data_IF_919570976680
#
_entry.id   IF_919570976680
#
_cell.length_a   1.000
_cell.length_b   1.000
_cell.length_c   1.000
_cell.angle_alpha   90.00
_cell.angle_beta   90.00
_cell.angle_gamma   90.00
#
_symmetry.space_group_name_H-M   'P 1'
#
loop_
_entity.id
_entity.type
_entity.pdbx_description
1 polymer ?
#
# COMPACT_ATOMS: atom_id res chain seq x y z
N UNK A 1 6.94 41.42 38.37
CA UNK A 1 6.91 40.34 39.10
C UNK A 1 7.85 39.26 38.46
N UNK A 2 8.99 39.48 38.08
CA UNK A 2 9.88 38.20 37.31
C UNK A 2 10.01 36.94 38.66
N UNK A 3 9.86 35.67 38.54
CA UNK A 3 10.32 34.55 39.51
C UNK A 3 11.21 33.89 38.47
N UNK A 4 12.56 34.02 38.60
CA UNK A 4 13.51 33.04 37.96
C UNK A 4 13.91 32.15 39.50
N UNK A 5 13.80 31.24 38.93
CA UNK A 5 14.53 29.92 39.70
C UNK A 5 15.59 29.24 38.51
N UNK A 6 16.65 29.26 38.52
CA UNK A 6 17.48 28.78 38.55
C UNK A 6 17.79 27.41 38.83
N UNK A 7 18.26 26.21 37.96
CA UNK A 7 18.32 24.62 38.72
C UNK A 7 19.77 24.70 37.78
N UNK A 8 20.56 23.70 39.12
CA UNK A 8 22.03 23.85 39.07
C UNK A 8 22.63 22.63 38.17
N UNK A 9 23.29 22.90 37.17
CA UNK A 9 24.04 22.36 36.26
C UNK A 9 24.29 20.87 37.01
N UNK A 10 23.64 19.67 36.05
CA UNK A 10 24.54 18.49 37.12
C UNK A 10 25.72 18.33 35.96
N UNK A 11 27.10 17.89 36.21
CA UNK A 11 27.97 16.97 35.59
C UNK A 11 27.57 16.40 34.48
N UNK A 12 27.46 16.23 33.12
CA UNK A 12 27.51 15.21 31.99
C UNK A 12 28.88 14.06 32.49
N UNK A 13 28.87 13.00 32.63
CA UNK A 13 29.12 12.25 31.87
C UNK A 13 29.44 11.62 30.74
N UNK A 14 29.85 11.32 29.87
CA UNK A 14 30.52 10.51 28.69
C UNK A 14 30.00 9.11 28.95
N UNK A 15 29.68 8.39 27.99
CA UNK A 15 29.77 7.53 27.91
C UNK A 15 28.20 6.58 28.07
N UNK A 16 27.40 6.35 27.74
CA UNK A 16 26.56 5.71 27.67
C UNK A 16 25.77 5.14 25.91
N UNK A 17 26.24 3.76 25.92
CA UNK A 17 25.95 3.21 24.36
C UNK A 17 24.52 2.85 24.52
N UNK A 18 24.17 3.34 23.08
CA UNK A 18 22.78 3.65 22.79
C UNK A 18 22.02 2.12 22.54
N UNK A 19 20.92 1.44 23.73
CA UNK A 19 20.32 0.35 23.73
C UNK A 19 19.20 0.93 23.19
N UNK A 20 18.65 0.83 22.71
CA UNK A 20 16.92 1.23 22.01
C UNK A 20 16.25 0.52 23.53
N UNK A 21 15.40 1.51 23.97
CA UNK A 21 14.50 1.54 25.42
C UNK A 21 13.14 0.98 24.11
N UNK A 22 13.04 -0.07 24.28
CA UNK A 22 11.66 -0.80 23.88
C UNK A 22 10.45 0.08 24.63
N UNK A 23 9.48 0.93 24.30
CA UNK A 23 8.65 2.23 24.78
C UNK A 23 7.41 0.58 25.43
N UNK A 24 7.62 0.03 26.30
CA UNK A 24 6.33 -0.62 26.84
C UNK A 24 4.99 0.00 26.83
N UNK A 25 4.13 -0.47 25.49
CA UNK A 25 2.87 0.33 25.09
C UNK A 25 2.04 -0.63 26.48
N UNK A 26 1.52 -0.24 27.61
CA UNK A 26 0.37 -0.53 28.38
C UNK A 26 -0.68 -0.26 27.38
N UNK A 27 -1.82 -1.12 26.88
CA UNK A 27 -3.02 -1.25 26.58
C UNK A 27 -3.71 -0.91 27.89
N UNK A 28 -4.28 0.64 28.07
CA UNK A 28 -5.21 0.68 29.43
C UNK A 28 -6.79 0.34 29.18
N UNK A 29 -6.70 -0.92 29.49
CA UNK A 29 -8.26 -2.04 29.74
C UNK A 29 -9.31 -1.25 30.64
N UNK A 30 -9.78 -0.87 30.37
CA UNK A 30 -11.06 -0.07 31.03
C UNK A 30 -11.83 -0.78 31.87
N UNK A 31 -11.50 -0.07 33.06
CA UNK A 31 -12.78 -1.09 34.50
C UNK A 31 -13.78 -0.83 34.74
N UNK A 32 -14.64 -1.60 34.90
CA UNK A 32 -15.33 -1.56 36.18
C UNK A 32 -16.43 -3.12 36.13
N UNK A 33 -16.20 -3.59 37.08
CA UNK A 33 -16.68 -4.13 37.67
C UNK A 33 -16.32 -5.18 39.35
N UNK A 34 -16.76 -4.47 40.49
CA UNK A 34 -16.71 -4.98 41.58
C UNK A 34 -16.03 -6.01 42.28
N UNK A 35 -15.74 -6.34 42.61
CA UNK A 35 -15.73 -7.86 44.51
C UNK A 35 -14.14 -7.85 44.60
N UNK A 36 -13.43 -7.63 45.97
CA UNK A 36 -12.99 -8.08 47.03
C UNK A 36 -11.55 -8.65 46.62
N UNK A 37 -10.33 -8.35 47.51
CA UNK A 37 -9.01 -8.48 47.12
C UNK A 37 -8.45 -9.93 47.81
N UNK A 38 -8.35 -10.92 47.04
CA UNK A 38 -8.16 -12.47 47.11
C UNK A 38 -6.81 -12.01 46.42
N UNK A 39 -5.77 -12.22 48.22
CA UNK A 39 -4.91 -12.51 48.30
C UNK A 39 -4.52 -14.03 47.49
N UNK A 40 -3.70 -14.24 46.21
CA UNK A 40 -3.66 -15.20 45.36
C UNK A 40 -2.47 -15.89 45.55
N UNK A 41 -2.02 -16.45 46.65
CA UNK A 41 -0.91 -17.38 46.94
C UNK A 41 -0.03 -17.05 45.83
N UNK A 42 1.00 -17.11 45.95
CA UNK A 42 2.89 -17.25 45.08
C UNK A 42 2.49 -19.19 45.42
N UNK A 43 2.46 -19.63 44.13
CA UNK A 43 3.05 -20.74 44.00
C UNK A 43 2.55 -21.51 43.13
N UNK A 44 1.96 -21.16 42.10
CA UNK A 44 1.49 -22.09 40.76
C UNK A 44 2.15 -21.38 39.27
N UNK A 45 3.44 -21.86 39.21
CA UNK A 45 4.18 -21.88 37.79
C UNK A 45 3.69 -22.76 37.01
N UNK A 46 2.61 -22.31 36.75
CA UNK A 46 1.78 -23.28 35.12
C UNK A 46 2.93 -22.14 34.27
N UNK A 47 3.88 -23.39 33.83
CA UNK A 47 4.90 -23.08 32.16
C UNK A 47 3.60 -22.49 31.20
N UNK A 48 3.53 -21.73 31.20
CA UNK A 48 2.28 -20.81 29.99
C UNK A 48 3.25 -21.12 28.56
N UNK A 49 3.22 -21.63 27.47
CA UNK A 49 3.42 -21.73 26.57
C UNK A 49 4.19 -20.24 25.92
N UNK A 50 5.04 -20.58 25.54
CA UNK A 50 6.14 -19.20 24.71
C UNK A 50 4.72 -18.43 23.97
N UNK A 51 4.71 -17.59 24.18
CA UNK A 51 3.72 -16.36 23.00
C UNK A 51 4.29 -16.75 21.92
N UNK A 52 3.47 -16.46 20.72
CA UNK A 52 4.16 -16.72 19.21
C UNK A 52 4.47 -15.25 18.69
N UNK A 53 5.32 -15.33 18.03
CA UNK A 53 6.02 -13.79 17.10
C UNK A 53 4.71 -12.88 16.86
N UNK A 54 5.25 -11.79 16.89
CA UNK A 54 4.19 -10.72 16.88
C UNK A 54 4.00 -11.00 15.29
N UNK A 55 4.45 -11.23 14.23
CA UNK A 55 3.90 -11.11 12.86
C UNK A 55 2.93 -12.57 13.21
N UNK A 56 3.28 -13.43 13.13
CA UNK A 56 2.68 -15.00 13.08
C UNK A 56 0.87 -14.68 14.09
N UNK A 57 1.00 -13.50 15.30
CA UNK A 57 0.18 -13.21 15.91
C UNK A 57 -0.95 -12.11 14.81
N UNK A 58 -0.10 -10.95 13.78
CA UNK A 58 -0.76 -10.42 13.32
C UNK A 58 -1.61 -10.84 12.16
N UNK A 59 -1.20 -12.30 11.32
CA UNK A 59 -1.92 -13.05 10.33
C UNK A 59 -3.35 -13.27 11.08
N UNK A 60 -3.64 -13.32 12.04
CA UNK A 60 -4.97 -13.68 12.58
C UNK A 60 -5.87 -12.56 13.57
N UNK A 61 -4.86 -11.42 13.57
CA UNK A 61 -5.80 -10.28 13.73
C UNK A 61 -6.01 -9.67 12.66
N UNK A 62 -7.06 -8.32 12.82
CA UNK A 62 -7.38 -7.68 11.41
C UNK A 62 -6.04 -6.65 11.34
N UNK A 63 -6.19 -6.36 10.39
CA UNK A 63 -4.72 -5.45 9.52
C UNK A 63 -4.81 -4.04 10.83
N UNK A 64 -3.34 -4.50 11.31
CA UNK A 64 -3.49 -3.18 12.39
C UNK A 64 -3.20 -2.05 10.85
N UNK A 65 -3.40 -0.49 11.82
CA UNK A 65 -3.70 0.82 10.72
C UNK A 65 -2.96 2.19 12.08
N UNK A 66 -2.07 2.86 11.22
CA UNK A 66 -1.55 3.81 11.80
C UNK A 66 -2.30 4.92 11.66
N UNK A 67 -1.96 6.10 12.50
CA UNK A 67 -2.68 7.44 12.63
C UNK A 67 -2.30 8.40 11.48
N UNK A 68 -2.64 9.54 11.06
CA UNK A 68 -2.59 10.15 10.19
C UNK A 68 -2.20 11.62 10.88
N UNK A 69 -1.08 12.18 10.74
CA UNK A 69 -0.94 13.29 11.58
C UNK A 69 -1.43 14.72 10.85
N UNK A 70 -1.58 14.88 9.56
CA UNK A 70 -1.90 16.14 8.64
C UNK A 70 -3.21 15.91 8.17
N UNK A 71 -3.48 14.65 8.05
CA UNK A 71 -4.49 14.09 6.89
C UNK A 71 -4.06 14.61 5.62
N UNK A 72 -3.20 14.60 4.58
CA UNK A 72 -3.51 15.14 3.40
C UNK A 72 -3.19 13.74 2.77
N UNK A 73 -4.33 13.85 1.34
CA UNK A 73 -4.12 12.36 0.92
C UNK A 73 -3.27 12.39 -0.03
N UNK A 74 -1.94 11.56 -0.26
CA UNK A 74 -0.83 11.20 -0.80
C UNK A 74 -1.42 10.18 -2.06
N UNK A 75 -2.11 8.83 -1.88
CA UNK A 75 -2.46 8.56 -2.82
C UNK A 75 -3.74 7.47 -2.65
N UNK A 76 -4.22 7.07 -3.68
CA UNK A 76 -5.74 6.73 -3.78
C UNK A 76 -5.78 5.31 -4.55
N UNK A 77 -5.98 4.36 -4.03
CA UNK A 77 -5.35 2.77 -4.62
C UNK A 77 -7.55 1.94 -4.86
N UNK A 78 -7.82 2.50 -6.11
CA UNK A 78 -8.81 2.54 -6.70
C UNK A 78 -8.83 0.42 -6.91
N UNK A 79 -9.71 -0.39 -6.30
CA UNK A 79 -9.59 -2.02 -6.92
C UNK A 79 -10.83 -1.91 -7.39
N UNK A 80 -11.01 -3.12 -8.53
CA UNK A 80 -11.87 -3.18 -9.16
C UNK A 80 -11.68 -4.93 -9.05
N UNK A 81 -13.26 -5.68 -9.38
CA UNK A 81 -13.52 -6.96 -9.45
C UNK A 81 -14.83 -7.37 -9.62
N UNK A 82 -14.77 -8.42 -10.85
CA UNK A 82 -16.09 -9.05 -10.51
C UNK A 82 -16.67 -9.79 -9.46
N UNK A 83 -15.26 -10.39 -8.49
CA UNK A 83 -15.99 -11.04 -7.55
C UNK A 83 -15.78 -10.54 -5.82
N UNK A 84 -16.28 -10.62 -5.09
CA UNK A 84 -16.18 -10.19 -3.56
C UNK A 84 -15.26 -10.82 -2.86
N UNK A 85 -14.97 -12.05 -3.10
CA UNK A 85 -13.59 -12.69 -1.80
C UNK A 85 -12.47 -12.72 -2.72
N UNK A 86 -11.66 -12.05 -3.84
CA UNK A 86 -10.21 -11.98 -4.51
C UNK A 86 -10.10 -10.34 -3.60
N UNK A 87 -11.24 -9.58 -4.46
CA UNK A 87 -11.35 -8.13 -3.93
C UNK A 87 -11.20 -7.82 -2.30
N UNK A 88 -11.64 -8.70 -1.52
CA UNK A 88 -11.74 -8.49 -0.35
C UNK A 88 -10.30 -8.61 0.44
N UNK A 89 -10.19 -10.15 -0.14
CA UNK A 89 -8.52 -10.67 0.35
C UNK A 89 -7.19 -9.71 0.32
N UNK A 90 -7.59 -9.50 -0.90
CA UNK A 90 -6.21 -8.62 -1.52
C UNK A 90 -6.63 -7.00 -1.00
N UNK A 91 -7.23 -6.47 -0.92
CA UNK A 91 -7.32 -4.99 0.34
C UNK A 91 -7.14 -5.65 1.82
N UNK A 92 -7.54 -6.97 2.22
CA UNK A 92 -6.79 -6.78 3.61
C UNK A 92 -5.15 -6.62 3.17
N UNK A 93 -4.81 -7.48 2.43
CA UNK A 93 -3.14 -7.68 1.78
C UNK A 93 -2.61 -6.28 1.61
N UNK A 94 -3.46 -5.67 1.39
CA UNK A 94 -2.63 -4.43 0.97
C UNK A 94 -2.86 -3.46 2.08
N UNK A 95 -3.85 -3.42 2.94
CA UNK A 95 -3.69 -2.70 4.57
C UNK A 95 -2.37 -3.19 4.79
N UNK A 96 -2.10 -4.49 4.88
CA UNK A 96 -1.08 -5.10 6.20
C UNK A 96 0.49 -4.61 5.39
N UNK A 97 0.60 -4.11 4.39
CA UNK A 97 1.78 -3.78 3.44
C UNK A 97 1.88 -2.52 3.76
N UNK A 98 1.01 -1.77 3.53
CA UNK A 98 0.88 -0.02 4.03
C UNK A 98 1.44 0.07 5.51
N UNK A 99 1.02 -1.24 6.42
CA UNK A 99 1.22 -1.30 8.10
C UNK A 99 3.01 -1.13 8.28
N UNK A 100 3.42 -2.31 7.55
CA UNK A 100 4.81 -2.12 7.76
C UNK A 100 5.41 -1.68 6.81
N UNK A 101 4.90 -0.85 6.33
CA UNK A 101 5.58 0.64 5.33
C UNK A 101 5.78 1.93 6.27
N UNK A 102 4.74 1.71 7.04
CA UNK A 102 4.46 2.96 8.07
C UNK A 102 3.44 3.85 7.29
N UNK A 103 2.79 3.52 6.41
CA UNK A 103 2.26 4.36 5.51
C UNK A 103 0.53 4.34 6.40
N UNK A 104 0.05 5.37 7.09
CA UNK A 104 -1.49 5.42 7.38
C UNK A 104 -2.41 5.54 6.24
N UNK A 105 -2.77 4.28 5.78
CA UNK A 105 -3.76 3.75 5.32
C UNK A 105 -5.35 3.27 5.71
N UNK A 106 -6.11 4.03 5.03
CA UNK A 106 -7.48 3.95 5.79
C UNK A 106 -8.56 2.91 5.13
N UNK A 107 -9.01 1.65 5.22
CA UNK A 107 -9.47 0.93 5.04
C UNK A 107 -10.11 0.96 3.60
N UNK A 108 -10.63 -0.30 3.14
CA UNK A 108 -11.46 -0.54 1.81
C UNK A 108 -12.50 -0.14 2.12
N UNK A 109 -13.10 1.10 1.42
CA UNK A 109 -14.00 1.73 1.22
C UNK A 109 -14.79 1.17 0.19
N UNK A 110 -16.39 0.91 0.41
CA UNK A 110 -16.66 0.47 -0.65
C UNK A 110 -17.77 1.22 -1.27
N UNK A 111 -17.01 1.46 -2.45
CA UNK A 111 -17.70 2.38 -3.90
C UNK A 111 -19.02 1.70 -4.21
N UNK A 112 -19.66 2.84 -4.62
CA UNK A 112 -21.03 2.16 -5.52
C UNK A 112 -20.40 1.15 -6.83
N UNK A 113 -21.08 0.26 -6.79
CA UNK A 113 -20.83 -1.21 -7.69
C UNK A 113 -22.03 -0.17 -8.84
N UNK A 114 -20.73 -0.91 -10.58
CA UNK A 114 -21.26 -0.64 -11.86
C UNK A 114 -22.08 -2.01 -11.73
N UNK A 115 -23.72 -1.91 -12.39
CA UNK A 115 -24.02 -2.97 -13.10
C UNK A 115 -24.41 -2.70 -14.57
N UNK A 116 -23.68 -3.36 -15.66
CA UNK A 116 -24.01 -3.40 -16.62
C UNK A 116 -25.36 -4.39 -17.32
N UNK A 117 -26.00 -3.90 -17.53
CA UNK A 117 -27.11 -5.16 -18.25
C UNK A 117 -27.31 -5.29 -19.74
N UNK A 118 -27.66 -6.26 -20.21
CA UNK A 118 -28.05 -5.99 -21.55
C UNK A 118 -28.69 -7.30 -21.83
N UNK A 119 -29.32 -7.58 -22.82
CA UNK A 119 -30.83 -8.45 -23.19
C UNK A 119 -30.80 -9.07 -24.50
N UNK A 120 -30.15 -10.56 -24.29
CA UNK A 120 -30.05 -11.27 -25.30
C UNK A 120 -31.45 -12.03 -25.64
N UNK A 121 -31.76 -12.28 -27.14
CA UNK A 121 -32.72 -13.40 -27.72
C UNK A 121 -32.03 -14.93 -26.85
N UNK A 122 -32.83 -15.34 -26.59
CA UNK A 122 -32.35 -17.02 -26.17
C UNK A 122 -32.00 -17.97 -27.36
N UNK A 123 -32.42 -17.85 -28.42
CA UNK A 123 -32.00 -18.46 -29.40
C UNK A 123 -31.33 -17.71 -30.94
N UNK A 124 -31.16 -17.85 -31.31
CA UNK A 124 -29.71 -17.32 -32.26
C UNK A 124 -30.75 -17.07 -33.71
N UNK A 125 -32.03 -17.65 -34.10
CA UNK A 125 -33.30 -17.18 -35.02
C UNK A 125 -34.37 -17.25 -34.75
N UNK A 126 -35.73 -16.11 -35.32
CA UNK A 126 -37.26 -16.14 -35.37
C UNK A 126 -37.74 -15.71 -33.89
N UNK A 127 -37.32 -16.32 -32.89
CA UNK A 127 -37.54 -16.24 -31.53
C UNK A 127 -37.27 -15.10 -30.57
N UNK A 128 -37.65 -13.86 -31.12
CA UNK A 128 -37.68 -12.71 -30.19
C UNK A 128 -38.08 -12.50 -28.99
N UNK A 129 -39.30 -12.95 -28.74
CA UNK A 129 -40.41 -12.95 -28.09
C UNK A 129 -39.74 -13.45 -26.47
N UNK A 130 -38.61 -14.68 -26.97
CA UNK A 130 -38.00 -15.25 -25.61
C UNK A 130 -36.40 -14.48 -25.69
N UNK A 131 -36.40 -13.38 -24.56
CA UNK A 131 -35.47 -12.99 -24.14
C UNK A 131 -34.84 -13.26 -22.63
N UNK A 132 -33.49 -13.13 -22.59
CA UNK A 132 -32.47 -13.59 -21.13
C UNK A 132 -31.93 -12.35 -21.11
N UNK A 133 -31.88 -12.13 -19.84
CA UNK A 133 -31.82 -10.72 -18.77
C UNK A 133 -30.35 -11.06 -18.48
N UNK A 134 -29.28 -10.25 -19.15
CA UNK A 134 -27.37 -10.92 -18.32
C UNK A 134 -26.74 -9.57 -17.75
N UNK A 135 -26.53 -9.64 -16.32
CA UNK A 135 -25.73 -8.68 -15.66
C UNK A 135 -23.91 -8.75 -15.48
N UNK A 136 -23.90 -8.04 -15.61
CA UNK A 136 -22.13 -8.00 -15.15
C UNK A 136 -21.87 -6.80 -14.23
N UNK A 137 -21.51 -6.88 -12.94
CA UNK A 137 -21.56 -6.31 -11.72
C UNK A 137 -20.32 -5.97 -11.36
N UNK A 138 -19.28 -4.52 -11.46
CA UNK A 138 -18.22 -4.29 -11.07
C UNK A 138 -18.31 -4.07 -9.74
N UNK A 139 -17.89 -4.46 -8.94
CA UNK A 139 -17.34 -3.91 -7.57
C UNK A 139 -16.36 -3.55 -7.22
N UNK A 140 -16.15 -2.66 -6.53
CA UNK A 140 -15.31 -1.19 -6.15
C UNK A 140 -14.98 -1.29 -4.55
N UNK A 141 -13.77 -0.88 -4.41
CA UNK A 141 -12.72 -0.74 -2.93
C UNK A 141 -11.78 -0.05 -3.08
N UNK A 142 -12.29 0.85 -2.92
CA UNK A 142 -11.24 2.05 -2.50
C UNK A 142 -10.10 2.25 -1.35
N UNK A 143 -8.34 2.06 -1.20
CA UNK A 143 -8.05 2.66 -0.68
C UNK A 143 -7.73 3.68 -0.57
N UNK A 144 -7.24 4.62 0.52
CA UNK A 144 -6.55 6.10 0.61
C UNK A 144 -5.65 5.92 1.34
N UNK A 145 -4.27 6.19 1.09
CA UNK A 145 -3.52 6.60 1.92
C UNK A 145 -3.14 8.14 1.97
N UNK A 146 -3.00 8.49 3.25
CA UNK A 146 -2.90 9.77 3.80
C UNK A 146 -1.05 9.99 4.22
N UNK A 147 -0.41 11.22 4.47
CA UNK A 147 0.48 11.40 4.64
C UNK A 147 2.01 10.81 4.59
N UNK A 148 1.51 10.38 3.07
CA UNK A 148 2.87 9.03 2.62
C UNK A 148 4.22 10.14 1.72
N UNK A 149 5.04 9.54 2.37
CA UNK A 149 6.54 9.61 1.32
C UNK A 149 6.07 9.29 0.02
N UNK A 150 6.77 10.50 -1.22
CA UNK A 150 6.29 9.38 -2.48
C UNK A 150 6.80 8.43 -2.73
N UNK A 151 8.71 8.06 -2.20
CA UNK A 151 8.94 6.38 -2.92
C UNK A 151 8.50 5.24 -2.03
N UNK A 152 8.26 5.83 -0.73
CA UNK A 152 7.33 4.83 -0.04
C UNK A 152 6.39 4.11 -0.41
N UNK A 153 5.32 5.20 -1.24
CA UNK A 153 4.25 4.88 -1.83
C UNK A 153 4.39 4.30 -2.94
N UNK A 154 5.27 4.65 -3.90
CA UNK A 154 5.89 4.03 -5.27
C UNK A 154 6.27 2.54 -4.85
N UNK A 155 7.18 1.98 -3.52
CA UNK A 155 7.56 1.16 -3.43
C UNK A 155 6.08 0.00 -2.86
N UNK A 156 5.19 0.87 -1.98
CA UNK A 156 3.88 -0.32 -1.74
C UNK A 156 3.30 -0.60 -2.91
N UNK A 157 3.09 0.49 -3.80
CA UNK A 157 2.15 0.72 -5.29
C UNK A 157 3.38 -1.11 -5.81
N UNK A 158 4.34 -0.73 -6.01
CA UNK A 158 5.11 -2.12 -6.57
C UNK A 158 5.08 -3.20 -6.62
N UNK A 159 5.08 -3.45 -4.88
CA UNK A 159 4.91 -4.38 -4.52
C UNK A 159 3.63 -5.37 -4.40
N UNK A 160 2.62 -4.40 -4.15
CA UNK A 160 0.91 -4.69 -4.53
C UNK A 160 1.09 -5.08 -6.36
N UNK A 161 1.37 -5.03 -7.31
CA UNK A 161 2.00 -4.90 -8.33
C UNK A 161 2.39 -6.74 -8.37
N UNK A 162 3.59 -6.79 -8.16
CA UNK A 162 4.11 -7.59 -8.35
C UNK A 162 3.16 -8.90 -7.51
N UNK A 163 2.47 -8.97 -6.43
CA UNK A 163 1.85 -9.64 -5.55
C UNK A 163 0.66 -9.52 -5.77
N UNK A 164 -0.02 -9.35 -7.42
CA UNK A 164 -1.61 -9.26 -7.73
C UNK A 164 -2.08 -10.17 -7.69
N UNK A 165 -3.34 -10.24 -6.85
CA UNK A 165 -3.95 -11.30 -7.00
C UNK A 165 -5.02 -11.46 -8.26
N UNK A 166 -5.06 -13.31 -8.66
CA UNK A 166 -6.26 -12.97 -10.01
C UNK A 166 -7.51 -12.34 -9.58
N UNK A 167 -8.25 -11.79 -10.94
CA UNK A 167 -9.42 -11.08 -11.38
C UNK A 167 -9.70 -9.85 -10.55
N UNK A 168 -8.30 -8.69 -9.92
CA UNK A 168 -8.45 -7.87 -9.23
C UNK A 168 -7.92 -6.96 -10.20
N UNK A 169 -8.36 -5.85 -10.75
CA UNK A 169 -7.92 -4.90 -11.41
C UNK A 169 -7.72 -3.93 -10.76
N UNK A 170 -6.16 -2.61 -10.44
CA UNK A 170 -5.80 -2.05 -9.99
C UNK A 170 -5.86 -0.40 -10.53
N UNK A 171 -6.12 0.17 -10.20
CA UNK A 171 -6.21 1.66 -10.47
C UNK A 171 -5.84 2.61 -9.33
N UNK A 172 -4.29 3.05 -9.85
CA UNK A 172 -3.80 4.20 -8.05
C UNK A 172 -3.82 6.06 -9.38
N UNK A 173 -4.19 6.52 -8.26
CA UNK A 173 -4.22 7.31 -8.23
C UNK A 173 -3.28 8.50 -7.37
N UNK A 174 -1.42 9.01 -7.65
CA UNK A 174 -0.92 9.46 -7.10
C UNK A 174 -0.75 10.97 -6.86
N UNK A 175 -0.39 11.27 -5.88
CA UNK A 175 -0.60 13.03 -5.75
C UNK A 175 1.06 13.38 -5.12
N UNK A 176 1.66 14.26 -5.69
CA UNK A 176 2.80 14.69 -5.28
C UNK A 176 3.35 16.18 -5.23
N UNK A 177 3.82 16.85 -4.25
CA UNK A 177 4.09 18.38 -3.94
C UNK A 177 5.35 18.74 -5.26
N UNK A 178 4.80 19.59 -6.12
CA UNK A 178 5.62 20.24 -6.90
C UNK A 178 6.17 21.56 -6.63
N UNK A 179 7.33 21.71 -7.07
CA UNK A 179 7.36 23.51 -6.70
C UNK A 179 7.33 24.41 -8.24
N UNK A 180 7.07 25.70 -7.86
CA UNK A 180 6.77 25.95 -8.74
C UNK A 180 7.85 26.43 -10.17
N UNK A 181 7.78 26.07 -11.30
CA UNK A 181 8.82 25.93 -12.11
C UNK A 181 9.54 24.44 -12.67
N UNK A 182 8.62 23.21 -12.51
CA UNK A 182 8.80 21.82 -12.77
C UNK A 182 10.02 21.70 -13.85
N UNK A 183 9.48 22.82 -15.15
CA UNK A 183 10.61 22.64 -16.29
C UNK A 183 11.89 22.56 -15.64
N UNK A 184 12.62 23.40 -15.08
CA UNK A 184 14.31 23.28 -14.57
C UNK A 184 14.25 22.03 -13.73
N UNK A 185 13.52 21.80 -12.86
CA UNK A 185 13.68 20.06 -11.57
C UNK A 185 13.62 18.95 -12.13
N UNK A 186 13.09 19.31 -13.59
CA UNK A 186 12.99 17.69 -14.62
C UNK A 186 14.50 17.82 -14.96
N UNK A 187 15.04 18.06 -15.05
CA UNK A 187 16.52 18.35 -15.50
C UNK A 187 17.36 17.60 -13.83
N UNK A 188 17.48 16.23 -13.89
CA UNK A 188 17.50 15.88 -12.48
C UNK A 188 19.40 16.06 -12.83
N UNK A 189 19.85 16.55 -11.66
CA UNK A 189 21.33 16.88 -11.87
C UNK A 189 21.82 15.28 -12.14
N UNK A 190 23.09 14.95 -12.87
CA UNK A 190 23.11 13.55 -13.05
C UNK A 190 24.02 12.77 -11.40
N UNK A 191 24.28 13.59 -10.57
CA UNK A 191 24.60 13.75 -9.30
C UNK A 191 23.62 12.64 -8.14
N UNK A 192 22.22 13.22 -8.37
CA UNK A 192 21.17 12.92 -7.53
C UNK A 192 21.10 11.68 -8.09
N UNK A 193 20.88 10.80 -9.15
CA UNK A 193 20.59 9.82 -10.13
C UNK A 193 22.26 8.84 -9.48
N UNK A 194 23.74 9.26 -9.45
CA UNK A 194 24.11 8.14 -8.76
C UNK A 194 23.74 8.34 -7.22
N UNK A 195 22.92 9.19 -6.30
CA UNK A 195 22.71 8.82 -4.83
C UNK A 195 21.68 8.14 -5.15
N UNK A 196 20.87 7.96 -5.98
CA UNK A 196 19.48 6.80 -5.71
C UNK A 196 20.38 5.60 -6.68
N UNK A 197 21.18 5.07 -7.42
CA UNK A 197 21.75 3.95 -7.79
C UNK A 197 22.71 3.14 -6.35
N UNK A 198 23.50 4.24 -5.69
CA UNK A 198 24.11 3.94 -4.51
C UNK A 198 22.82 3.11 -3.15
N UNK A 199 21.06 3.83 -3.25
CA UNK A 199 20.45 3.35 -2.54
C UNK A 199 19.46 2.24 -2.96
N UNK A 200 19.45 1.91 -4.36
CA UNK A 200 19.24 0.69 -4.68
C UNK A 200 20.14 -0.26 -4.51
N UNK A 201 22.02 -0.15 -4.55
CA UNK A 201 22.27 -1.34 -4.56
C UNK A 201 22.31 -2.57 -3.32
N UNK A 202 21.51 -1.73 -2.47
CA UNK A 202 21.36 -2.22 -1.41
C UNK A 202 19.58 -3.14 -1.43
N UNK A 203 19.30 -3.21 -2.11
CA UNK A 203 17.64 -3.48 -2.42
C UNK A 203 18.50 -4.93 -3.26
N UNK A 204 18.41 -6.10 -2.45
CA UNK A 204 18.40 -7.46 -2.92
C UNK A 204 18.06 -8.20 -4.45
N UNK A 205 17.57 -7.16 -5.00
CA UNK A 205 17.00 -7.78 -6.62
C UNK A 205 18.72 -7.93 -7.29
N UNK A 206 18.86 -9.05 -6.88
CA UNK A 206 20.26 -10.05 -7.82
C UNK A 206 19.56 -9.90 -9.64
N UNK A 207 18.52 -9.90 -10.35
CA UNK A 207 18.42 -9.34 -11.56
C UNK A 207 18.14 -7.93 -11.67
N UNK A 208 19.02 -6.92 -12.26
CA UNK A 208 18.86 -5.90 -12.85
C UNK A 208 17.96 -5.92 -14.01
N UNK A 209 17.42 -5.20 -13.81
CA UNK A 209 16.01 -4.74 -14.85
C UNK A 209 17.45 -3.94 -16.27
N UNK A 210 17.29 -4.58 -17.58
CA UNK A 210 18.49 -4.99 -17.77
C UNK A 210 19.10 -3.94 -18.10
N UNK A 211 20.29 -3.60 -18.65
CA UNK A 211 21.33 -2.74 -19.74
C UNK A 211 19.86 -1.74 -20.32
N UNK A 212 20.40 -0.10 -20.05
CA UNK A 212 19.53 0.46 -20.90
C UNK A 212 18.85 0.88 -22.43
N UNK A 213 19.59 -0.02 -22.67
CA UNK A 213 19.30 -0.14 -23.97
C UNK A 213 18.34 -1.63 -24.76
N UNK A 214 18.22 -2.67 -23.40
CA UNK A 214 17.17 -3.65 -23.23
C UNK A 214 15.97 -3.06 -22.65
N UNK A 215 16.32 -1.97 -21.75
CA UNK A 215 14.70 -1.44 -21.19
C UNK A 215 14.11 -0.14 -22.59
N UNK A 216 15.17 -0.13 -23.39
CA UNK A 216 14.68 1.10 -24.14
C UNK A 216 14.30 -0.14 -25.63
N UNK A 217 14.88 -1.45 -25.91
CA UNK A 217 13.73 -2.39 -26.81
C UNK A 217 12.93 -2.74 -25.89
N UNK A 218 12.90 -2.79 -24.48
CA UNK A 218 10.93 -3.42 -24.02
C UNK A 218 10.42 -2.03 -23.92
N UNK A 219 10.39 -0.98 -24.22
CA UNK A 219 9.65 0.19 -24.39
C UNK A 219 9.33 0.72 -25.58
N UNK A 220 10.14 -0.19 -26.65
CA UNK A 220 9.86 0.11 -28.14
C UNK A 220 9.40 -0.97 -28.54
N UNK A 221 9.13 -2.28 -28.11
CA UNK A 221 8.38 -3.56 -28.16
C UNK A 221 6.66 -3.12 -28.38
N UNK A 222 6.21 -3.66 -29.49
CA UNK A 222 4.87 -3.55 -29.58
C UNK A 222 4.09 -3.40 -28.71
N UNK A 223 4.01 -5.04 -27.88
CA UNK A 223 3.42 -5.15 -26.86
C UNK A 223 3.29 -4.08 -25.50
N UNK A 224 4.41 -3.20 -25.33
CA UNK A 224 4.41 -2.30 -24.27
C UNK A 224 3.64 -0.85 -25.20
N UNK A 225 3.62 -0.89 -26.10
CA UNK A 225 3.15 0.37 -27.00
C UNK A 225 1.26 0.43 -27.17
N UNK A 226 1.20 -1.30 -26.94
CA UNK A 226 -0.63 -1.75 -26.93
C UNK A 226 -0.92 -1.56 -26.15
N UNK A 227 -0.08 -1.63 -24.95
CA UNK A 227 -0.70 -1.76 -23.22
C UNK A 227 -0.50 -0.22 -23.05
N UNK A 228 0.14 0.70 -23.56
CA UNK A 228 0.05 1.79 -22.56
C UNK A 228 -0.96 2.68 -23.86
N UNK A 229 -1.22 2.32 -25.13
CA UNK A 229 -2.58 2.73 -26.24
C UNK A 229 -1.94 3.74 -27.31
N UNK A 230 -0.61 3.86 -27.00
CA UNK A 230 0.08 4.67 -27.78
C UNK A 230 0.85 4.17 -29.42
N UNK A 231 -0.32 3.02 -30.15
CA UNK A 231 -0.12 2.67 -31.64
C UNK A 231 -0.18 3.79 -32.74
N UNK A 232 1.10 3.99 -32.96
CA UNK A 232 0.82 4.83 -34.26
C UNK A 232 0.66 3.67 -35.70
N UNK A 233 -0.23 4.35 -36.15
CA UNK A 233 -0.78 3.43 -37.79
C UNK A 233 0.36 3.18 -38.36
N UNK A 234 0.69 1.69 -38.75
CA UNK A 234 1.67 1.61 -39.99
C UNK A 234 1.81 2.51 -40.93
N UNK A 235 2.10 2.89 -41.86
CA UNK A 235 2.35 3.33 -42.69
C UNK A 235 2.56 2.63 -43.76
N UNK A 236 1.88 1.88 -44.68
CA UNK A 236 2.52 1.32 -46.31
C UNK A 236 3.38 1.65 -46.42
N UNK A 237 4.12 0.51 -45.91
CA UNK A 237 5.53 0.40 -46.63
C UNK A 237 5.74 0.23 -48.41
N UNK A 238 5.15 1.30 -48.79
CA UNK A 238 5.43 1.09 -50.52
C UNK A 238 6.76 0.98 -51.18
N UNK A 239 6.74 -0.28 -51.52
CA UNK A 239 8.42 -1.19 -52.51
C UNK A 239 8.39 -0.22 -53.21
N UNK A 240 9.78 0.03 -53.73
CA UNK A 240 10.26 0.49 -55.11
C UNK A 240 11.24 -0.85 -55.57
#
# INVERSE_FOLDING_TARGET
>A
MLRSAERPLGRLQVGAFWRARRTQASLVSGDKDSGQPSLVSANNERTQPPRRPRSLQAIYLKPLKREAEFGIPSCDLQLRSFSIQPLEFFADFALRAAYYLGLPAYGPIPLPRITERWTVPKSHFIFKKAQENFERVTLRRMIQVKDGNPETVQLWLAYLRKHQYYGVGMKANMWEFGQTGVGRTMELPQDQLKELESSWSHLGQTKNIGTAREVEGLLSSRRFQEVVGSSRPQGAAGGK
#
